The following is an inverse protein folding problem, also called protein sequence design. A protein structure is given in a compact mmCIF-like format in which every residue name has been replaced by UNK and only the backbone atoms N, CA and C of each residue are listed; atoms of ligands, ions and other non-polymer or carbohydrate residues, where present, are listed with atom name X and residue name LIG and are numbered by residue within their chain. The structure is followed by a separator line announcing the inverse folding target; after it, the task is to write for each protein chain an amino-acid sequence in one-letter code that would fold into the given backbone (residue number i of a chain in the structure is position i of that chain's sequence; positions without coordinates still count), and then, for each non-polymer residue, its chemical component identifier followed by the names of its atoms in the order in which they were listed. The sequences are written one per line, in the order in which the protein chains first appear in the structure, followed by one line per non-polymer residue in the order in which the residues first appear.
data_IF_231173552205
#
_entry.id   IF_231173552205
#
_cell.length_a   1.000
_cell.length_b   1.000
_cell.length_c   1.000
_cell.angle_alpha   90.00
_cell.angle_beta   90.00
_cell.angle_gamma   90.00
#
_symmetry.space_group_name_H-M   'P 1'
#
loop_
_entity.id
_entity.type
_entity.pdbx_description
1 polymer ?
#
# COMPACT_ATOMS: atom_id res chain seq x y z
N UNK A 1 -10.09 19.35 -10.72
CA UNK A 1 -9.93 18.15 -10.18
C UNK A 1 -8.30 17.71 -9.75
N UNK A 2 -8.16 17.54 -8.23
CA UNK A 2 -7.03 18.00 -7.84
C UNK A 2 -6.39 16.13 -7.91
N UNK A 3 -5.26 16.41 -8.95
CA UNK A 3 -4.64 14.79 -9.01
C UNK A 3 -4.51 14.00 -7.41
N UNK A 4 -4.70 12.96 -7.18
CA UNK A 4 -3.97 12.34 -5.85
C UNK A 4 -2.50 12.29 -5.02
N UNK A 5 -2.13 12.03 -4.22
CA UNK A 5 -1.56 11.99 -3.49
C UNK A 5 -0.39 11.12 -4.29
N UNK A 6 -0.65 10.43 -4.58
CA UNK A 6 0.70 9.58 -5.03
C UNK A 6 0.85 9.87 -6.77
N UNK A 7 0.21 10.00 -7.28
CA UNK A 7 0.19 10.86 -8.49
C UNK A 7 0.64 12.28 -8.64
N UNK A 8 0.47 13.00 -7.77
CA UNK A 8 0.74 14.19 -7.73
C UNK A 8 1.95 14.36 -7.48
N UNK A 9 2.66 13.81 -6.40
CA UNK A 9 4.25 13.57 -5.54
C UNK A 9 5.11 12.85 -6.67
N UNK A 10 4.66 12.29 -7.52
CA UNK A 10 5.34 11.16 -8.48
C UNK A 10 5.85 10.26 -7.83
N UNK A 11 5.13 9.53 -6.92
CA UNK A 11 5.80 8.41 -5.42
C UNK A 11 5.94 7.06 -6.43
N UNK A 12 5.33 6.74 -7.10
CA UNK A 12 5.64 5.42 -7.91
C UNK A 12 6.03 5.99 -9.36
N UNK A 13 6.74 4.40 -10.09
CA UNK A 13 7.26 4.65 -11.00
C UNK A 13 5.29 3.99 -12.17
N UNK A 14 5.30 3.98 -13.39
CA UNK A 14 4.39 3.16 -14.03
C UNK A 14 4.41 2.07 -13.81
N UNK A 15 5.42 1.48 -13.72
CA UNK A 15 5.39 -0.16 -13.68
C UNK A 15 5.09 -0.76 -12.08
N UNK A 16 5.22 0.36 -11.42
CA UNK A 16 4.84 0.01 -9.89
C UNK A 16 3.24 0.24 -9.76
N UNK A 17 2.55 1.61 -10.68
CA UNK A 17 1.29 1.76 -10.82
C UNK A 17 0.51 0.34 -11.71
N UNK A 18 0.84 -0.37 -12.47
CA UNK A 18 0.53 -1.32 -13.16
C UNK A 18 0.60 -2.71 -12.34
N UNK A 19 1.18 -2.69 -11.00
CA UNK A 19 1.29 -3.85 -10.39
C UNK A 19 0.14 -4.09 -9.38
N UNK A 20 -0.55 -3.17 -9.13
CA UNK A 20 -1.74 -2.58 -7.85
C UNK A 20 -2.59 -3.52 -8.19
N UNK A 21 -3.38 -3.98 -9.57
CA UNK A 21 -4.26 -4.45 -10.03
C UNK A 21 -3.54 -6.31 -9.61
N UNK A 22 -2.38 -6.68 -9.83
CA UNK A 22 -1.67 -7.66 -9.59
C UNK A 22 -1.87 -8.52 -8.14
N UNK A 23 -1.05 -7.52 -7.48
CA UNK A 23 -1.46 -7.21 -5.84
C UNK A 23 -3.07 -7.80 -5.31
N UNK A 24 -3.82 -7.06 -5.99
CA UNK A 24 -5.22 -7.07 -5.05
C UNK A 24 -5.66 -8.44 -6.17
N UNK A 25 -5.19 -9.07 -7.22
CA UNK A 25 -5.65 -10.06 -7.30
C UNK A 25 -4.87 -11.77 -6.63
N UNK A 26 -3.87 -11.11 -6.40
CA UNK A 26 -3.12 -12.41 -5.29
C UNK A 26 -4.20 -12.52 -3.76
N UNK A 27 -4.30 -11.30 -3.07
CA UNK A 27 -5.05 -10.95 -2.12
C UNK A 27 -6.07 -12.20 -2.28
N UNK A 28 -6.85 -11.47 -3.22
CA UNK A 28 -8.54 -12.44 -2.94
C UNK A 28 -8.43 -13.69 -3.74
N UNK A 29 -6.83 -14.17 -4.68
CA UNK A 29 -6.55 -15.68 -4.58
C UNK A 29 -6.40 -16.70 -3.42
N UNK A 30 -5.80 -16.00 -2.76
CA UNK A 30 -5.07 -16.39 -1.82
C UNK A 30 -6.30 -16.25 -0.24
N UNK A 31 -7.06 -15.93 -0.47
CA UNK A 31 -8.02 -15.50 0.59
C UNK A 31 -7.53 -14.50 1.84
N UNK A 32 -6.57 -14.17 1.65
CA UNK A 32 -5.90 -13.13 2.38
C UNK A 32 -6.70 -12.07 3.47
N UNK A 33 -7.38 -11.87 5.21
CA UNK A 33 -7.57 -11.08 5.35
C UNK A 33 -6.64 -9.21 5.96
N UNK A 34 -5.58 -10.20 6.44
CA UNK A 34 -4.48 -9.63 7.20
C UNK A 34 -3.02 -9.61 6.84
N UNK A 35 -2.43 -8.45 6.10
CA UNK A 35 -1.61 -8.05 5.38
C UNK A 35 -0.48 -7.01 6.50
N UNK A 36 0.80 -8.14 6.83
CA UNK A 36 1.76 -7.49 7.77
C UNK A 36 2.37 -6.58 6.56
N UNK A 37 2.70 -5.05 7.06
CA UNK A 37 3.40 -4.37 6.41
C UNK A 37 4.36 -4.01 7.08
N UNK A 38 5.56 -3.87 6.76
CA UNK A 38 7.16 -4.21 7.03
C UNK A 38 7.62 -2.88 6.41
N UNK A 39 8.67 -2.01 6.90
CA UNK A 39 8.92 -1.29 6.70
C UNK A 39 10.70 -0.97 7.40
N UNK A 40 11.69 -0.53 7.22
CA UNK A 40 12.80 -0.01 7.73
C UNK A 40 12.83 1.14 7.94
N UNK A 41 12.65 1.71 9.28
CA UNK A 41 13.24 3.08 9.64
C UNK A 41 14.68 3.64 9.81
N UNK A 42 15.00 5.06 10.49
CA UNK A 42 16.18 5.56 9.90
C UNK A 42 17.39 5.04 10.58
N UNK A 43 16.93 4.02 11.71
CA UNK A 43 17.98 3.47 12.64
C UNK A 43 18.10 2.14 12.39
N UNK A 44 17.76 1.35 11.41
CA UNK A 44 17.78 0.12 10.54
C UNK A 44 16.53 -0.54 11.25
N UNK A 45 15.51 -0.17 12.22
CA UNK A 45 14.83 -1.38 12.81
C UNK A 45 13.60 -1.27 11.99
N UNK A 46 13.57 -2.33 11.97
CA UNK A 46 12.50 -3.12 11.03
C UNK A 46 10.98 -2.99 11.99
N UNK A 47 9.69 -1.91 11.54
CA UNK A 47 8.82 -1.92 12.21
C UNK A 47 7.70 -2.52 11.12
N UNK A 48 6.88 -3.63 11.85
CA UNK A 48 5.00 -4.13 11.14
C UNK A 48 4.20 -3.33 11.60
N UNK A 49 3.21 -3.24 10.41
CA UNK A 49 1.70 -3.03 10.96
C UNK A 49 1.09 -3.88 9.93
N UNK A 50 0.13 -4.72 11.00
CA UNK A 50 -0.71 -5.33 10.43
C UNK A 50 -2.28 -4.58 9.96
N UNK A 51 -2.61 -4.67 8.99
CA UNK A 51 -3.72 -4.38 8.14
C UNK A 51 -4.60 -5.09 7.90
N UNK A 52 -5.83 -4.82 7.78
CA UNK A 52 -6.90 -5.55 7.18
C UNK A 52 -6.99 -5.22 5.52
N UNK A 53 -7.65 -6.56 4.93
CA UNK A 53 -6.91 -6.13 3.27
C UNK A 53 -8.19 -4.96 2.87
N UNK A 54 -9.17 -4.14 3.91
CA UNK A 54 -10.03 -3.50 3.54
C UNK A 54 -9.29 -2.15 3.14
N UNK A 55 -8.10 -1.71 4.38
CA UNK A 55 -7.80 -0.77 4.25
C UNK A 55 -6.38 -0.50 3.04
N UNK A 56 -5.68 -1.93 2.75
CA UNK A 56 -5.27 -1.92 1.37
C UNK A 56 -6.14 -1.60 -0.14
N UNK A 57 -6.79 -1.93 0.01
CA UNK A 57 -8.12 -1.76 -1.30
C UNK A 57 -7.96 -0.33 -1.34
N UNK A 58 -8.48 0.18 0.01
CA UNK A 58 -8.96 1.49 0.10
C UNK A 58 -7.79 2.57 0.37
N UNK A 59 -5.96 1.77 0.33
CA UNK A 59 -5.11 2.60 -0.03
C UNK A 59 -5.17 2.49 -1.57
N UNK A 60 -5.07 2.02 -2.42
CA UNK A 60 -4.93 1.67 -3.81
C UNK A 60 -5.95 2.33 -4.17
N UNK A 61 -7.25 2.33 -4.19
CA UNK A 61 -7.99 2.82 -5.00
C UNK A 61 -8.08 4.47 -4.57
N UNK A 62 -7.89 4.93 -3.27
CA UNK A 62 -7.53 6.08 -3.28
C UNK A 62 -5.97 7.11 -3.34
N UNK A 63 -5.26 6.40 -4.13
CA UNK A 63 -3.43 6.60 -4.27
C UNK A 63 -3.29 7.53 -3.20
N UNK A 64 -3.58 6.63 -2.18
CA UNK A 64 -2.82 7.56 -0.75
C UNK A 64 -1.82 6.49 0.04
N UNK A 65 -1.17 6.84 0.37
CA UNK A 65 -0.06 5.95 1.08
C UNK A 65 -0.83 5.30 2.47
N UNK A 66 -0.47 4.63 3.30
CA UNK A 66 -1.20 3.72 4.31
C UNK A 66 0.01 4.52 5.49
N UNK A 67 -1.10 5.10 6.36
CA UNK A 67 -0.16 5.41 7.43
C UNK A 67 0.87 4.60 8.68
N UNK A 68 2.01 5.05 8.74
CA UNK A 68 2.87 4.26 9.58
C UNK A 68 2.65 4.84 11.26
N UNK A 69 2.28 6.13 11.15
CA UNK A 69 1.77 6.88 12.56
C UNK A 69 0.72 5.69 13.27
N UNK A 70 1.50 5.19 14.70
CA UNK A 70 0.52 4.88 15.43
C UNK A 70 0.08 6.23 16.29
#
# INVERSE_FOLDING_TARGET
MSKKFIERHGLWTPEQRASAPDVLGLIEWEGLEIIRQSYAEQHGLVRGKSLFVEAIKSAFAADRPVSNRQ
#
